data_IF_778236664497
#
_entry.id   IF_778236664497
#
_cell.length_a   1.000
_cell.length_b   1.000
_cell.length_c   1.000
_cell.angle_alpha   90.00
_cell.angle_beta   90.00
_cell.angle_gamma   90.00
#
_symmetry.space_group_name_H-M   'P 1'
#
loop_
_entity.id
_entity.type
_entity.pdbx_description
1 polymer ?
#
# COMPACT_ATOMS: atom_id res chain seq x y z
N UNK A 1 -9.64 -3.10 -18.55
CA UNK A 1 -9.04 -2.71 -17.02
C UNK A 1 -9.05 -1.06 -16.73
N UNK A 2 -8.72 -0.50 -16.02
CA UNK A 2 -7.96 0.61 -15.51
C UNK A 2 -7.00 0.88 -16.26
N UNK A 3 -5.74 -0.29 -15.94
CA UNK A 3 -4.51 -0.30 -17.13
C UNK A 3 -4.84 -0.25 -18.40
N UNK A 4 -5.76 -0.41 -18.95
CA UNK A 4 -6.12 -0.78 -20.41
C UNK A 4 -5.98 0.84 -20.47
N UNK A 5 -6.85 1.85 -20.03
CA UNK A 5 -7.51 2.86 -20.06
C UNK A 5 -5.41 3.90 -19.75
N UNK A 6 -5.08 3.66 -19.02
CA UNK A 6 -3.48 3.73 -19.16
C UNK A 6 -2.54 3.93 -20.14
N UNK A 7 -2.57 2.20 -20.77
CA UNK A 7 -1.32 2.60 -21.74
C UNK A 7 -1.96 2.77 -23.46
N UNK A 8 -3.60 3.64 -22.94
CA UNK A 8 -4.04 4.02 -24.91
C UNK A 8 -2.85 4.96 -24.84
N UNK A 9 -2.20 5.39 -26.30
CA UNK A 9 -2.01 6.48 -26.26
C UNK A 9 -1.82 6.47 -28.11
N UNK A 10 -1.59 7.57 -28.74
CA UNK A 10 -2.49 7.86 -30.31
C UNK A 10 -3.24 8.22 -30.83
N UNK A 11 -3.80 8.42 -32.15
CA UNK A 11 -4.99 9.07 -32.67
C UNK A 11 -6.16 8.26 -32.43
N UNK A 12 -7.17 8.93 -31.71
CA UNK A 12 -8.35 8.45 -31.30
C UNK A 12 -8.42 8.15 -30.11
N UNK A 13 -7.46 8.04 -29.16
CA UNK A 13 -7.32 7.30 -27.74
C UNK A 13 -8.14 7.94 -26.91
N UNK A 14 -8.76 9.43 -27.26
CA UNK A 14 -9.40 9.40 -26.32
C UNK A 14 -11.05 8.74 -26.18
N UNK A 15 -11.38 8.41 -27.57
CA UNK A 15 -12.93 8.37 -27.70
C UNK A 15 -12.54 7.21 -26.79
N UNK A 16 -11.56 6.22 -27.43
CA UNK A 16 -11.31 4.81 -26.75
C UNK A 16 -11.21 4.99 -25.40
N UNK A 17 -10.77 5.46 -24.46
CA UNK A 17 -10.99 5.63 -23.29
C UNK A 17 -12.07 5.61 -22.32
N UNK A 18 -12.66 6.92 -23.02
CA UNK A 18 -14.48 7.08 -23.06
C UNK A 18 -15.11 5.96 -23.06
N UNK A 19 -14.78 5.43 -24.41
CA UNK A 19 -15.92 4.11 -24.34
C UNK A 19 -15.37 2.82 -23.43
N UNK A 20 -14.17 2.54 -22.96
CA UNK A 20 -13.84 1.95 -21.78
C UNK A 20 -14.67 2.29 -20.51
N UNK A 21 -14.44 3.47 -20.04
CA UNK A 21 -15.14 4.46 -19.05
C UNK A 21 -16.49 3.83 -18.68
N UNK A 22 -17.07 4.39 -20.17
CA UNK A 22 -18.98 3.94 -20.25
C UNK A 22 -19.20 2.33 -19.66
N UNK A 23 -18.17 1.73 -20.59
CA UNK A 23 -18.70 -0.02 -20.25
C UNK A 23 -18.34 -0.05 -18.86
N UNK A 24 -17.01 0.34 -17.97
CA UNK A 24 -17.25 0.01 -16.65
C UNK A 24 -18.03 0.42 -16.15
N UNK A 25 -18.22 1.77 -16.17
CA UNK A 25 -19.65 2.32 -15.51
C UNK A 25 -20.94 1.31 -15.23
N UNK A 26 -21.35 1.28 -16.82
CA UNK A 26 -22.69 -0.20 -17.20
C UNK A 26 -22.70 -0.77 -16.24
N UNK A 27 -21.49 -1.36 -15.71
CA UNK A 27 -21.15 -2.78 -15.51
C UNK A 27 -21.21 -2.52 -13.81
N UNK A 28 -21.00 -1.76 -13.24
CA UNK A 28 -20.39 -1.33 -12.12
C UNK A 28 -22.61 -1.25 -11.17
N UNK A 29 -21.99 -1.87 -9.74
CA UNK A 29 -23.29 -2.16 -9.28
C UNK A 29 -22.84 -0.99 -7.76
N UNK A 30 -24.25 -0.84 -6.95
CA UNK A 30 -24.28 0.20 -6.28
C UNK A 30 -23.33 1.48 -5.69
N UNK A 31 -22.46 0.79 -5.14
CA UNK A 31 -21.40 2.35 -5.28
C UNK A 31 -20.12 2.12 -5.37
N UNK A 32 -20.06 0.95 -6.37
CA UNK A 32 -18.47 0.78 -7.32
C UNK A 32 -18.34 1.99 -8.10
N UNK A 33 -19.67 2.74 -8.95
CA UNK A 33 -19.38 3.98 -9.91
C UNK A 33 -18.77 4.63 -9.22
N UNK A 34 -19.09 5.20 -7.68
CA UNK A 34 -18.54 6.50 -6.85
C UNK A 34 -17.01 6.22 -6.53
N UNK A 35 -16.21 4.92 -6.34
CA UNK A 35 -15.12 5.02 -6.01
C UNK A 35 -14.27 4.79 -7.52
N UNK A 36 -15.40 4.51 -8.31
CA UNK A 36 -13.93 4.12 -10.18
C UNK A 36 -14.04 5.56 -10.64
N UNK A 37 -14.79 6.40 -10.20
CA UNK A 37 -14.97 7.73 -10.84
C UNK A 37 -13.83 8.49 -9.84
N UNK A 38 -13.92 8.45 -8.84
CA UNK A 38 -13.09 9.02 -7.66
C UNK A 38 -11.46 8.86 -8.08
N UNK A 39 -11.20 7.20 -8.59
CA UNK A 39 -10.15 6.54 -8.81
C UNK A 39 -9.88 7.04 -10.22
N UNK A 40 -10.52 7.56 -11.38
CA UNK A 40 -10.00 8.24 -12.31
C UNK A 40 -9.98 9.31 -12.19
N UNK A 41 -10.25 10.41 -11.52
CA UNK A 41 -10.24 11.48 -10.85
C UNK A 41 -9.00 11.70 -10.01
N UNK A 42 -8.01 10.14 -9.93
CA UNK A 42 -6.86 10.26 -8.95
C UNK A 42 -7.20 10.81 -7.19
N UNK A 43 -8.42 10.91 -7.57
CA UNK A 43 -8.69 11.55 -5.86
C UNK A 43 -9.60 10.84 -4.69
N UNK A 44 -9.25 9.49 -4.55
CA UNK A 44 -10.37 8.62 -4.01
C UNK A 44 -11.24 8.82 -2.48
N UNK A 45 -10.22 9.62 -1.61
CA UNK A 45 -10.85 10.50 -0.73
C UNK A 45 -11.27 9.56 0.57
N UNK A 46 -11.07 8.75 0.76
CA UNK A 46 -11.17 7.21 1.52
C UNK A 46 -10.84 7.92 3.11
N UNK A 47 -9.39 9.11 3.26
CA UNK A 47 -8.98 9.10 4.62
C UNK A 47 -7.52 8.02 5.12
N UNK A 48 -7.63 6.70 3.93
CA UNK A 48 -6.71 6.34 3.95
C UNK A 48 -5.46 6.50 3.49
N UNK A 49 -4.18 6.57 4.22
CA UNK A 49 -2.85 6.55 3.72
C UNK A 49 -2.30 5.34 3.69
N UNK A 50 -1.14 5.67 3.14
CA UNK A 50 -0.62 4.79 2.43
C UNK A 50 0.12 3.70 3.52
N UNK A 51 0.49 4.23 4.89
CA UNK A 51 0.96 3.03 5.98
C UNK A 51 0.01 2.87 6.29
N UNK A 52 -1.27 3.19 6.38
CA UNK A 52 -2.52 2.19 6.64
C UNK A 52 -2.63 1.21 5.98
N UNK A 53 -2.41 0.81 4.85
CA UNK A 53 -2.32 -0.01 3.70
C UNK A 53 -1.36 -1.24 4.36
N UNK A 54 -0.10 -0.80 4.40
CA UNK A 54 0.75 -1.79 4.93
C UNK A 54 0.50 -1.99 6.25
N UNK A 55 -0.18 -1.97 7.26
CA UNK A 55 -0.52 -1.91 8.29
C UNK A 55 -1.20 -3.05 8.30
N UNK A 56 -2.39 -3.28 7.71
CA UNK A 56 -3.65 -4.01 7.17
C UNK A 56 -3.22 -5.15 6.56
N UNK A 57 -2.18 -5.14 5.17
CA UNK A 57 -1.69 -6.50 5.19
C UNK A 57 -1.14 -7.11 6.15
N UNK A 58 0.16 -6.81 6.80
CA UNK A 58 0.72 -7.12 7.62
C UNK A 58 -0.26 -8.09 8.60
N UNK A 59 -1.23 -6.93 9.00
CA UNK A 59 -2.46 -7.74 10.30
C UNK A 59 -3.17 -9.05 9.63
N UNK A 60 -3.48 -9.02 8.24
CA UNK A 60 -4.06 -10.01 7.55
C UNK A 60 -3.65 -10.92 7.48
N UNK A 61 -1.96 -11.36 7.20
CA UNK A 61 -1.09 -12.18 7.04
C UNK A 61 -1.33 -12.40 8.21
N UNK A 62 -0.90 -12.39 9.47
CA UNK A 62 -0.62 -12.74 10.56
C UNK A 62 -1.84 -13.49 11.23
N UNK A 63 -3.06 -12.74 11.02
CA UNK A 63 -4.21 -13.06 11.18
C UNK A 63 -4.65 -14.65 10.80
N UNK A 64 -4.84 -14.59 9.38
CA UNK A 64 -4.53 -15.62 8.81
C UNK A 64 -3.78 -16.63 8.96
N UNK A 65 -2.61 -16.94 9.17
CA UNK A 65 -2.12 -18.20 9.90
C UNK A 65 -2.03 -18.01 11.37
N UNK A 66 -2.48 -17.25 12.59
CA UNK A 66 -2.83 -17.08 13.91
C UNK A 66 -4.03 -17.41 14.19
N UNK A 67 -4.46 -18.23 13.57
CA UNK A 67 -6.22 -17.49 14.29
C UNK A 67 -7.09 -17.74 16.06
N UNK A 68 -5.88 -18.63 16.54
CA UNK A 68 -6.37 -19.31 17.16
C UNK A 68 -5.18 -19.06 18.85
N UNK A 69 -4.39 -17.69 18.78
CA UNK A 69 -3.66 -17.21 19.65
C UNK A 69 -4.39 -16.30 20.90
N UNK A 70 -4.03 -16.52 21.89
CA UNK A 70 -4.22 -15.46 23.00
C UNK A 70 -4.20 -13.94 22.70
N UNK A 71 -4.86 -13.39 23.41
CA UNK A 71 -5.02 -11.94 22.65
C UNK A 71 -3.58 -10.88 23.05
N UNK A 72 -3.34 -11.54 23.99
CA UNK A 72 -1.49 -10.39 24.48
C UNK A 72 -0.73 -11.11 23.05
N UNK A 73 -0.49 -12.42 23.52
CA UNK A 73 0.41 -13.10 22.24
C UNK A 73 0.25 -12.56 20.79
N UNK A 74 -1.14 -12.17 20.59
CA UNK A 74 -1.27 -12.22 19.22
C UNK A 74 -0.84 -11.12 19.01
N UNK A 75 -1.53 -9.26 20.02
CA UNK A 75 -0.95 -7.85 20.29
C UNK A 75 0.43 -7.93 19.36
N UNK A 76 1.46 -8.56 20.18
CA UNK A 76 2.87 -8.71 20.36
C UNK A 76 3.50 -9.57 18.62
N UNK A 77 2.79 -10.14 18.45
CA UNK A 77 3.27 -10.65 16.65
C UNK A 77 2.52 -9.85 16.17
N UNK A 78 1.50 -8.90 15.80
CA UNK A 78 1.13 -8.02 14.75
C UNK A 78 1.66 -7.19 15.04
N UNK A 79 2.10 -6.76 15.74
CA UNK A 79 3.11 -5.20 16.17
C UNK A 79 4.90 -5.92 15.65
N UNK A 80 5.20 -6.80 15.83
CA UNK A 80 6.48 -7.24 15.25
C UNK A 80 6.37 -7.55 13.80
N UNK A 81 5.03 -8.01 13.35
CA UNK A 81 5.08 -8.47 12.02
C UNK A 81 4.99 -6.76 11.17
N UNK A 82 4.09 -6.13 11.50
CA UNK A 82 3.99 -4.96 10.83
C UNK A 82 5.21 -4.25 11.17
N UNK A 83 6.13 -4.11 11.57
CA UNK A 83 7.28 -3.54 12.13
C UNK A 83 8.40 -3.83 11.14
N UNK A 84 8.15 -5.33 10.95
CA UNK A 84 8.91 -6.11 9.60
C UNK A 84 8.80 -5.71 8.06
N UNK A 85 7.54 -5.52 8.13
CA UNK A 85 6.15 -5.96 6.79
C UNK A 85 6.68 -3.92 6.07
N UNK A 86 6.89 -3.17 7.26
CA UNK A 86 7.25 -1.90 7.31
C UNK A 86 8.88 -1.64 6.71
N UNK A 87 9.35 -2.19 7.50
CA UNK A 87 10.96 -1.97 7.24
C UNK A 87 10.97 -2.68 5.27
N UNK A 88 10.56 -3.40 5.63
CA UNK A 88 10.61 -4.72 4.23
C UNK A 88 10.38 -3.47 3.14
N UNK A 89 8.86 -2.72 3.14
CA UNK A 89 8.43 -1.55 2.44
C UNK A 89 9.34 -0.43 2.23
N UNK A 90 10.02 0.10 3.36
CA UNK A 90 10.93 1.03 3.15
C UNK A 90 12.40 0.94 2.31
N UNK A 91 12.66 -0.47 1.95
CA UNK A 91 13.81 -0.86 1.61
C UNK A 91 13.01 -1.21 0.24
N UNK A 92 12.08 -1.67 -0.19
CA UNK A 92 11.96 -1.74 -1.52
C UNK A 92 10.27 -1.47 -1.59
N UNK A 93 10.06 -0.56 -2.22
CA UNK A 93 8.46 0.18 -2.38
C UNK A 93 7.59 -0.43 -3.85
N UNK A 94 7.57 -1.54 -3.70
CA UNK A 94 6.95 -2.13 -4.73
C UNK A 94 5.88 -3.19 -4.37
N UNK A 95 4.58 -2.90 -4.05
CA UNK A 95 3.39 -3.54 -3.50
C UNK A 95 3.68 -5.25 -4.46
N UNK A 96 3.83 -5.04 -6.06
CA UNK A 96 3.83 -6.66 -6.73
C UNK A 96 5.03 -7.58 -6.04
N UNK A 97 5.76 -7.20 -5.92
CA UNK A 97 6.87 -7.46 -4.62
C UNK A 97 6.58 -8.25 -3.60
N UNK A 98 6.52 -6.96 -2.77
CA UNK A 98 5.83 -7.27 -1.29
C UNK A 98 4.49 -8.70 -1.06
N UNK A 99 3.93 -7.74 -1.91
CA UNK A 99 2.91 -9.09 -2.02
C UNK A 99 2.52 -10.89 -2.28
N UNK A 100 3.61 -10.26 -3.42
CA UNK A 100 4.02 -12.11 -3.86
C UNK A 100 4.39 -12.75 -2.59
N UNK A 101 5.37 -12.27 -1.65
CA UNK A 101 6.18 -12.77 -0.78
C UNK A 101 5.51 -12.73 0.25
N UNK A 102 4.83 -12.24 0.63
CA UNK A 102 3.59 -12.04 1.94
C UNK A 102 2.75 -13.65 1.17
N UNK A 103 2.44 -13.71 0.26
CA UNK A 103 1.20 -14.76 -0.29
C UNK A 103 1.71 -15.41 -0.32
N UNK A 104 2.31 -16.34 -1.45
CA UNK A 104 3.06 -16.85 -2.17
C UNK A 104 4.27 -17.89 -2.17
N UNK A 105 5.19 -16.72 -1.07
CA UNK A 105 6.56 -17.35 -0.79
C UNK A 105 6.86 -17.84 0.77
N UNK A 106 6.15 -17.14 1.04
CA UNK A 106 6.43 -17.64 2.80
C UNK A 106 6.11 -17.06 3.79
N UNK A 107 4.93 -15.74 3.63
CA UNK A 107 5.05 -14.68 4.61
C UNK A 107 6.06 -14.06 5.21
N UNK A 108 5.73 -13.68 6.38
CA UNK A 108 6.60 -12.73 7.02
C UNK A 108 8.16 -13.05 7.02
N UNK A 109 8.56 -14.29 7.29
CA UNK A 109 9.55 -14.48 7.85
C UNK A 109 10.40 -14.86 6.16
N UNK A 110 9.87 -14.72 5.20
CA UNK A 110 11.08 -14.68 3.96
C UNK A 110 10.98 -12.95 3.33
N UNK A 111 10.65 -12.22 4.47
CA UNK A 111 10.54 -10.64 4.16
C UNK A 111 12.38 -10.64 4.24
N UNK A 112 13.01 -11.13 4.79
CA UNK A 112 14.41 -11.14 5.30
C UNK A 112 14.85 -11.11 3.70
N UNK A 113 15.08 -12.38 2.59
CA UNK A 113 14.90 -12.53 1.32
C UNK A 113 15.26 -11.31 0.63
N UNK A 114 13.80 -10.37 0.65
CA UNK A 114 14.12 -8.85 0.06
C UNK A 114 14.30 -8.07 -0.28
N UNK A 115 15.60 -7.99 1.25
CA UNK A 115 16.52 -7.17 1.49
C UNK A 115 17.31 -7.10 0.74
N UNK A 116 17.13 -6.17 -0.61
CA UNK A 116 17.91 -5.94 -1.36
C UNK A 116 17.61 -4.24 -1.81
N UNK A 117 18.28 -3.77 -0.63
CA UNK A 117 17.94 -1.99 -1.18
C UNK A 117 18.35 -1.23 -2.21
N UNK A 118 16.72 -0.66 -2.87
CA UNK A 118 16.77 -0.12 -4.22
C UNK A 118 16.78 1.29 -3.88
N UNK A 119 17.99 1.54 -4.29
CA UNK A 119 18.03 3.29 -4.32
C UNK A 119 17.05 3.67 -4.77
N UNK A 120 16.45 4.74 -4.05
CA UNK A 120 15.27 5.57 -4.93
C UNK A 120 14.17 6.00 -3.86
N UNK A 121 14.31 5.18 -1.85
CA UNK A 121 13.13 6.21 -1.84
C UNK A 121 14.12 6.88 -0.27
N UNK A 122 13.95 8.62 -0.41
CA UNK A 122 14.51 9.21 0.52
C UNK A 122 14.36 9.37 1.66
N UNK A 123 15.11 9.69 2.99
CA UNK A 123 14.25 9.66 4.35
C UNK A 123 13.71 11.54 4.37
N UNK A 124 12.64 11.42 5.05
CA UNK A 124 12.22 12.31 4.64
C UNK A 124 12.16 13.03 6.46
N UNK A 125 12.67 14.74 6.10
CA UNK A 125 12.71 15.50 7.29
C UNK A 125 11.73 15.57 8.15
N UNK A 126 11.68 16.17 8.96
CA UNK A 126 10.38 16.56 10.24
C UNK A 126 10.96 18.21 10.28
N UNK A 127 10.24 19.08 9.87
CA UNK A 127 10.15 20.34 10.21
C UNK A 127 10.28 20.90 11.83
N UNK A 128 11.37 21.95 11.90
CA UNK A 128 11.43 22.05 13.49
C UNK A 128 11.41 23.61 13.46
N UNK A 129 11.42 24.48 14.45
CA UNK A 129 10.79 25.93 14.58
C UNK A 129 11.76 26.25 15.00
N UNK A 130 13.11 25.28 16.03
CA UNK A 130 13.96 26.05 16.48
C UNK A 130 14.76 25.48 17.33
N UNK A 131 15.63 25.74 17.46
CA UNK A 131 16.97 25.58 17.85
C UNK A 131 16.74 24.66 19.34
N UNK A 132 15.83 24.70 19.92
CA UNK A 132 15.48 24.17 21.16
C UNK A 132 14.76 23.17 20.48
N UNK A 133 13.85 22.78 19.91
CA UNK A 133 12.87 21.85 19.62
C UNK A 133 13.95 20.98 18.80
N UNK A 134 14.83 21.25 18.32
CA UNK A 134 16.08 20.45 17.84
C UNK A 134 16.68 19.45 19.19
N UNK A 135 16.86 20.12 20.08
CA UNK A 135 17.76 19.75 21.20
C UNK A 135 16.76 18.74 22.02
N UNK A 136 15.39 19.44 21.97
CA UNK A 136 14.48 18.41 23.03
C UNK A 136 14.36 16.75 22.55
N UNK A 137 14.39 17.22 20.77
CA UNK A 137 15.11 15.57 19.92
C UNK A 137 15.36 15.04 19.86
N UNK A 138 16.83 15.74 19.48
CA UNK A 138 18.16 14.84 19.99
C UNK A 138 19.11 14.57 20.64
N UNK A 139 19.08 14.99 21.80
CA UNK A 139 19.56 14.92 23.15
C UNK A 139 18.43 14.88 23.98
#
# INVERSE_FOLDING_TARGET
SILSIAQLIGNKSQQRKSDIIKSLLISCQSHESRYLVRSLIGKLRIGLAEQSMVVALAHSCIRSQYSNLKETTLKERLDNGTLAVKDAFCQCSFYDILVDVLVNKGGIEKLKDLYKATPGIPMLAHPSKGTDEILKRCG
#
